data_IF_635651856967
#
_entry.id   IF_635651856967
#
_cell.length_a   1.000
_cell.length_b   1.000
_cell.length_c   1.000
_cell.angle_alpha   90.00
_cell.angle_beta   90.00
_cell.angle_gamma   90.00
#
_symmetry.space_group_name_H-M   'P 1'
#
loop_
_entity.id
_entity.type
_entity.pdbx_description
1 polymer ?
#
# COMPACT_ATOMS: atom_id res chain seq x y z
N UNK A 1 -3.53 -2.25 -9.71
CA UNK A 1 -2.72 -2.55 -8.34
C UNK A 1 -3.67 -2.79 -7.02
N UNK A 2 -2.95 -3.33 -5.57
CA UNK A 2 -3.49 -3.98 -4.68
C UNK A 2 -3.30 -2.50 -3.33
N UNK A 3 -3.89 -2.47 -2.70
CA UNK A 3 -3.81 -0.91 -1.26
C UNK A 3 -3.70 -1.77 -0.24
N UNK A 4 -2.61 -1.80 0.53
CA UNK A 4 -2.70 -2.30 2.17
C UNK A 4 -2.22 -1.29 2.50
N UNK A 5 -2.49 -1.79 4.24
CA UNK A 5 -1.54 -0.89 5.30
C UNK A 5 -0.23 -1.23 5.15
N UNK A 6 0.62 -0.50 6.37
CA UNK A 6 2.15 -0.88 6.55
C UNK A 6 2.05 -1.69 7.73
N UNK A 7 3.11 -2.47 7.69
CA UNK A 7 2.66 -3.46 8.95
C UNK A 7 2.83 -3.29 10.11
N UNK A 8 2.52 -2.09 11.62
CA UNK A 8 1.97 -1.71 11.60
C UNK A 8 1.43 -1.10 11.80
N UNK A 9 -0.19 -1.25 11.85
CA UNK A 9 -1.88 -0.85 11.92
C UNK A 9 -2.68 -0.33 12.54
N UNK A 10 -4.00 0.16 12.85
CA UNK A 10 -5.02 0.49 13.13
C UNK A 10 -5.77 0.36 12.47
N UNK A 11 -6.99 1.04 13.22
CA UNK A 11 -8.39 1.05 12.39
C UNK A 11 -8.55 2.38 11.81
N UNK A 12 -8.18 3.57 12.20
CA UNK A 12 -7.55 4.28 11.42
C UNK A 12 -7.12 4.59 9.82
N UNK A 13 -5.68 3.49 10.14
CA UNK A 13 -4.95 3.93 8.65
C UNK A 13 -5.68 2.87 7.69
N UNK A 14 -6.27 1.05 8.65
CA UNK A 14 -7.50 0.71 7.78
C UNK A 14 -8.29 0.81 6.98
N UNK A 15 -9.18 2.25 7.56
CA UNK A 15 -9.99 2.57 7.29
C UNK A 15 -9.93 3.83 6.26
N UNK A 16 -8.92 4.17 6.23
CA UNK A 16 -8.16 4.96 5.15
C UNK A 16 -7.57 4.43 4.04
N UNK A 17 -6.76 3.19 4.34
CA UNK A 17 -6.84 2.41 2.86
C UNK A 17 -7.49 1.84 2.17
N UNK A 18 -8.67 1.43 2.75
CA UNK A 18 -9.85 1.38 1.80
C UNK A 18 -10.69 2.23 1.06
N UNK A 19 -10.91 4.00 1.51
CA UNK A 19 -11.11 4.90 1.27
C UNK A 19 -10.16 5.17 -0.03
N UNK A 20 -8.84 4.81 -0.10
CA UNK A 20 -7.60 5.14 -0.85
C UNK A 20 -8.07 3.98 -1.83
N UNK A 21 -8.51 2.43 -1.59
CA UNK A 21 -8.74 1.29 -2.71
C UNK A 21 -10.05 2.04 -3.45
N UNK A 22 -10.74 2.36 -2.70
CA UNK A 22 -12.46 2.58 -3.61
C UNK A 22 -11.89 4.11 -4.46
N UNK A 23 -11.26 4.82 -3.91
CA UNK A 23 -10.75 5.94 -5.18
C UNK A 23 -10.29 6.05 -6.20
N UNK A 24 -9.24 4.61 -6.07
CA UNK A 24 -8.20 4.32 -6.81
C UNK A 24 -8.93 3.55 -7.67
N UNK A 25 -10.09 2.44 -7.57
CA UNK A 25 -10.70 1.30 -8.03
C UNK A 25 -9.91 0.34 -7.90
N UNK A 26 -9.40 0.38 -7.27
CA UNK A 26 -8.41 -0.82 -6.44
C UNK A 26 -8.83 -1.70 -5.45
N UNK A 27 -7.88 -2.93 -5.18
CA UNK A 27 -8.55 -3.65 -4.38
C UNK A 27 -7.90 -3.49 -2.69
N UNK A 28 -8.33 -3.56 -1.84
CA UNK A 28 -7.86 -3.47 -0.66
C UNK A 28 -7.63 -5.11 0.06
N UNK A 29 -6.24 -5.29 0.79
CA UNK A 29 -5.88 -6.55 0.86
C UNK A 29 -5.50 -6.04 2.45
N UNK A 30 -5.94 -7.03 3.90
CA UNK A 30 -5.14 -6.68 4.77
C UNK A 30 -3.58 -7.32 4.68
N UNK A 31 -2.85 -6.36 5.62
CA UNK A 31 -1.34 -6.50 5.34
C UNK A 31 -0.52 -8.36 6.28
N UNK A 32 -1.40 -7.91 7.56
CA UNK A 32 -1.39 -9.63 8.59
C UNK A 32 0.40 -9.79 8.54
N UNK A 33 1.08 -9.02 8.57
CA UNK A 33 2.61 -9.18 8.50
C UNK A 33 3.02 -9.47 7.57
N UNK A 34 2.51 -10.03 6.42
CA UNK A 34 2.61 -10.07 4.92
C UNK A 34 4.32 -9.51 4.66
N UNK A 35 5.12 -9.39 4.07
CA UNK A 35 6.17 -8.26 3.94
C UNK A 35 5.46 -8.30 2.12
N UNK A 36 5.98 -6.92 1.52
CA UNK A 36 5.72 -6.78 -0.02
C UNK A 36 6.16 -7.33 -1.29
N UNK A 37 7.52 -8.44 -0.72
CA UNK A 37 7.28 -8.94 -1.64
C UNK A 37 6.53 -10.52 -1.77
N UNK A 38 6.36 -10.80 -0.90
CA UNK A 38 5.43 -12.21 -0.80
C UNK A 38 3.43 -11.56 -1.12
N UNK A 39 3.86 -10.15 -0.87
CA UNK A 39 2.41 -9.89 -1.71
C UNK A 39 2.17 -9.57 -3.38
N UNK A 40 3.79 -9.29 -3.74
CA UNK A 40 4.02 -9.18 -5.10
C UNK A 40 3.76 -10.70 -5.84
N UNK A 41 4.42 -11.56 -4.71
CA UNK A 41 4.45 -12.82 -4.85
C UNK A 41 3.16 -13.86 -5.78
N UNK A 42 1.72 -13.36 -4.74
CA UNK A 42 0.57 -13.49 -4.58
C UNK A 42 -0.41 -12.83 -5.60
N UNK A 43 -0.15 -11.53 -5.65
CA UNK A 43 -1.27 -10.59 -6.56
C UNK A 43 -0.87 -10.28 -7.89
N UNK A 44 0.54 -10.64 -8.23
CA UNK A 44 1.31 -10.44 -9.53
C UNK A 44 0.76 -9.15 -9.68
N UNK A 45 0.69 -8.31 -8.78
CA UNK A 45 0.40 -6.34 -8.99
C UNK A 45 1.25 -5.72 -8.15
N UNK A 46 0.85 -4.41 -8.83
CA UNK A 46 2.38 -3.41 -7.77
C UNK A 46 0.91 -2.84 -6.11
N UNK A 47 1.59 -2.67 -5.45
CA UNK A 47 1.54 -2.71 -3.89
C UNK A 47 1.50 -1.67 -3.29
N UNK A 48 0.11 -0.64 -3.21
CA UNK A 48 -0.09 0.59 -2.68
C UNK A 48 -0.06 0.84 -1.10
N UNK A 49 1.26 0.75 -0.31
CA UNK A 49 1.32 0.89 0.98
C UNK A 49 0.86 2.31 1.77
N UNK A 50 -0.15 2.19 2.87
CA UNK A 50 -0.83 3.24 3.50
C UNK A 50 -0.34 3.10 4.84
N UNK A 51 0.67 4.40 4.96
CA UNK A 51 1.35 4.63 5.95
C UNK A 51 0.69 5.56 6.82
N UNK A 52 0.86 5.80 8.49
CA UNK A 52 0.07 7.29 8.95
C UNK A 52 0.24 8.11 8.42
N UNK A 53 1.53 8.72 7.51
CA UNK A 53 1.59 10.23 7.32
C UNK A 53 2.08 9.94 5.67
N UNK A 54 2.00 8.68 5.15
CA UNK A 54 2.82 8.31 3.86
C UNK A 54 2.10 7.35 3.55
N UNK A 55 1.58 7.42 1.69
CA UNK A 55 1.23 6.88 0.35
C UNK A 55 2.98 5.98 -0.14
N UNK A 56 2.94 5.00 0.24
CA UNK A 56 4.41 4.65 -0.89
C UNK A 56 3.63 3.37 -1.87
N UNK A 57 4.13 3.13 -3.35
CA UNK A 57 3.80 2.33 -4.22
C UNK A 57 5.25 1.66 -4.62
N UNK A 58 5.07 -0.06 -4.16
CA UNK A 58 6.18 -0.34 -4.95
C UNK A 58 5.68 -1.47 -6.14
N UNK A 59 6.31 -0.99 -7.15
CA UNK A 59 6.28 -1.95 -8.26
C UNK A 59 6.35 -3.21 -8.49
N UNK A 60 5.94 -4.01 -9.34
CA UNK A 60 6.10 -5.13 -9.58
C UNK A 60 7.32 -5.65 -9.78
N UNK A 61 7.85 -6.37 -9.67
CA UNK A 61 9.19 -7.05 -9.62
C UNK A 61 10.63 -5.41 -9.12
N UNK A 62 10.38 -5.06 -8.42
CA UNK A 62 11.01 -3.89 -7.66
C UNK A 62 11.14 -4.18 -5.70
N UNK A 63 12.16 -4.36 -5.97
CA UNK A 63 11.61 -3.59 -4.08
C UNK A 63 12.33 -2.19 -3.76
N UNK A 64 12.20 -1.20 -4.69
CA UNK A 64 12.19 0.04 -4.56
C UNK A 64 10.69 0.26 -4.38
N UNK A 65 10.86 1.20 -3.70
CA UNK A 65 9.75 2.27 -3.19
C UNK A 65 9.56 3.67 -3.66
N UNK A 66 8.24 4.11 -4.36
CA UNK A 66 7.97 5.73 -4.39
C UNK A 66 7.12 5.92 -3.77
N UNK A 67 7.38 7.71 -3.29
CA UNK A 67 6.44 7.77 -2.12
C UNK A 67 6.36 9.25 -2.45
N UNK A 68 5.38 10.04 -1.77
CA UNK A 68 4.89 11.31 -2.56
C UNK A 68 4.98 12.14 -0.79
N UNK A 69 6.06 13.03 -1.25
CA UNK A 69 6.32 14.17 -0.42
C UNK A 69 5.56 15.63 -0.43
N UNK A 70 4.93 16.04 0.36
CA UNK A 70 3.81 17.26 -0.37
C UNK A 70 4.62 18.60 -0.07
N UNK A 71 5.40 18.42 -0.49
CA UNK A 71 6.47 19.49 -0.41
C UNK A 71 7.91 19.19 -1.93
N UNK A 72 7.78 18.01 -2.79
CA UNK A 72 8.33 17.66 -3.72
C UNK A 72 7.39 18.57 -4.39
N UNK A 73 8.03 19.88 -5.12
CA UNK A 73 8.11 20.74 -6.66
C UNK A 73 8.90 20.52 -6.94
#
# INVERSE_FOLDING_TARGET
MIVTTAGRTNKEMTDYANEVAAELNASFVKRNDIPVHKLHEQYEQDVLVVGKNRLAIYPKGTEESFFFHPNSA
#
